data_IF_688770543512
#
_entry.id   IF_688770543512
#
_cell.length_a   1.000
_cell.length_b   1.000
_cell.length_c   1.000
_cell.angle_alpha   90.00
_cell.angle_beta   90.00
_cell.angle_gamma   90.00
#
_symmetry.space_group_name_H-M   'P 1'
#
loop_
_entity.id
_entity.type
_entity.pdbx_description
1 polymer ?
#
# COMPACT_ATOMS: atom_id res chain seq x y z
N UNK A 1 11.53 35.86 54.42
CA UNK A 1 12.54 36.59 53.97
C UNK A 1 13.10 34.91 53.68
N UNK A 2 13.44 34.49 52.20
CA UNK A 2 14.23 35.71 50.90
C UNK A 2 15.34 35.90 51.25
N UNK A 3 16.49 35.25 50.80
CA UNK A 3 16.86 34.53 49.43
C UNK A 3 18.40 34.14 48.92
N UNK A 4 18.72 32.94 48.26
CA UNK A 4 18.99 33.29 47.02
C UNK A 4 19.65 32.23 46.62
N UNK A 5 19.77 31.08 45.35
CA UNK A 5 20.05 31.15 44.20
C UNK A 5 21.71 31.08 44.01
N UNK A 6 21.96 29.99 42.98
CA UNK A 6 22.84 29.73 42.01
C UNK A 6 23.14 28.34 41.37
N UNK A 7 21.50 27.94 40.41
CA UNK A 7 22.48 28.14 39.11
C UNK A 7 23.46 27.42 38.96
N UNK A 8 23.70 26.96 37.09
CA UNK A 8 22.78 26.40 36.19
C UNK A 8 23.65 25.21 35.32
N UNK A 9 23.32 24.36 35.42
CA UNK A 9 23.89 23.26 34.03
C UNK A 9 23.30 22.17 33.61
N UNK A 10 22.24 22.30 33.32
CA UNK A 10 21.39 21.06 32.26
C UNK A 10 22.00 21.24 30.73
N UNK A 11 22.35 20.45 30.36
CA UNK A 11 22.76 20.86 29.01
C UNK A 11 21.58 20.14 28.15
N UNK A 12 21.00 20.84 27.00
CA UNK A 12 19.95 20.72 27.13
C UNK A 12 19.82 20.10 25.24
N UNK A 13 19.61 18.52 25.57
CA UNK A 13 19.81 17.28 24.66
C UNK A 13 19.03 18.07 23.86
N UNK A 14 18.93 18.81 22.56
CA UNK A 14 18.13 18.92 20.76
C UNK A 14 18.39 17.86 20.56
N UNK A 15 16.71 16.56 20.84
CA UNK A 15 16.27 15.99 20.02
C UNK A 15 15.78 16.60 19.11
N UNK A 16 16.80 16.71 17.87
CA UNK A 16 15.99 16.68 16.17
C UNK A 16 14.57 16.22 16.25
N UNK A 17 13.46 16.89 16.24
CA UNK A 17 12.38 16.07 15.45
C UNK A 17 12.99 15.86 14.34
N UNK A 18 12.63 14.63 14.06
CA UNK A 18 12.94 14.65 12.01
C UNK A 18 11.61 14.74 11.65
N UNK A 19 11.03 15.46 11.32
CA UNK A 19 9.81 15.72 10.19
C UNK A 19 9.70 14.49 9.53
N UNK A 20 8.63 13.77 9.74
CA UNK A 20 7.81 12.85 9.22
C UNK A 20 7.52 13.56 8.04
N UNK A 21 7.95 13.71 7.00
CA UNK A 21 7.31 13.68 5.76
C UNK A 21 5.96 12.97 5.37
N UNK A 22 4.64 13.67 5.57
CA UNK A 22 3.51 13.40 5.27
C UNK A 22 3.31 12.84 3.96
N UNK A 23 3.89 11.65 3.91
CA UNK A 23 3.61 10.80 2.83
C UNK A 23 2.48 10.10 2.59
N UNK A 24 1.30 10.25 1.40
CA UNK A 24 0.34 9.36 1.39
C UNK A 24 0.62 7.91 1.52
N UNK A 25 1.48 7.79 1.08
CA UNK A 25 2.26 6.56 1.51
C UNK A 25 2.00 5.85 2.41
N UNK A 26 2.10 6.27 4.11
CA UNK A 26 2.66 5.67 5.16
C UNK A 26 0.94 5.67 5.72
N UNK A 27 1.03 4.27 5.71
CA UNK A 27 -0.23 3.15 6.42
C UNK A 27 -0.88 3.98 7.38
N UNK A 28 -2.20 4.21 7.55
CA UNK A 28 -2.26 5.15 9.30
C UNK A 28 -3.36 4.04 10.12
N UNK A 29 -4.07 2.88 9.56
CA UNK A 29 -4.59 1.93 9.89
C UNK A 29 -4.33 0.69 10.67
N UNK A 30 -3.23 0.48 9.57
CA UNK A 30 -2.64 -1.04 9.38
C UNK A 30 -0.96 -1.11 10.08
N UNK A 31 -0.68 -0.78 10.93
CA UNK A 31 0.74 -0.93 11.78
C UNK A 31 1.42 -1.94 11.17
N UNK A 32 2.70 -1.71 11.60
CA UNK A 32 3.90 -2.84 11.13
C UNK A 32 3.01 -4.55 11.56
N UNK A 33 3.15 -4.76 13.00
CA UNK A 33 2.71 -6.17 13.25
C UNK A 33 1.21 -6.41 12.85
N UNK A 34 0.77 -5.82 11.96
CA UNK A 34 -0.80 -5.69 11.16
C UNK A 34 -0.33 -6.42 9.65
N UNK A 35 0.95 -5.27 9.43
CA UNK A 35 1.12 -5.64 7.86
C UNK A 35 1.54 -7.67 7.62
N UNK A 36 2.89 -7.63 8.89
CA UNK A 36 2.98 -8.77 8.71
C UNK A 36 2.15 -9.94 8.85
N UNK A 37 0.91 -9.89 9.38
CA UNK A 37 0.00 -10.84 10.27
C UNK A 37 -0.52 -10.90 8.18
N UNK A 38 -1.28 -9.96 7.87
CA UNK A 38 -1.72 -10.01 6.36
C UNK A 38 -0.92 -10.64 5.16
N UNK A 39 0.16 -10.91 5.54
CA UNK A 39 1.25 -11.11 4.70
C UNK A 39 1.64 -12.43 5.08
N UNK A 40 1.58 -13.15 6.09
CA UNK A 40 1.32 -14.49 7.03
C UNK A 40 0.12 -15.37 6.55
N UNK A 41 -0.92 -14.82 6.79
CA UNK A 41 -2.35 -14.80 6.26
C UNK A 41 -2.54 -14.93 5.01
N UNK A 42 -2.28 -14.37 3.71
CA UNK A 42 -1.83 -14.21 2.04
C UNK A 42 -1.02 -15.34 1.87
N UNK A 43 0.23 -15.70 2.40
CA UNK A 43 0.66 -16.65 2.46
C UNK A 43 0.19 -18.41 2.79
N UNK A 44 -0.37 -18.12 4.09
CA UNK A 44 -1.48 -19.65 3.90
C UNK A 44 -2.22 -19.32 3.23
N UNK A 45 -2.85 -18.55 2.58
CA UNK A 45 -4.18 -18.78 1.57
C UNK A 45 -3.83 -19.48 0.17
N UNK A 46 -2.62 -19.43 -0.08
CA UNK A 46 -1.69 -19.63 -1.36
C UNK A 46 -1.67 -21.63 -1.12
N UNK A 47 -1.11 -21.88 -0.16
CA UNK A 47 -0.62 -23.15 0.29
C UNK A 47 -2.30 -23.84 0.35
N UNK A 48 -1.46 -25.14 -0.41
CA UNK A 48 -2.60 -25.92 0.23
C UNK A 48 -2.67 -27.15 1.22
N UNK A 49 -1.67 -27.10 1.91
CA UNK A 49 -1.50 -27.51 3.64
C UNK A 49 -0.96 -26.66 4.39
N UNK A 50 -1.17 -25.88 5.13
CA UNK A 50 -1.05 -25.69 6.87
C UNK A 50 -1.21 -26.52 7.56
N UNK A 51 -0.49 -25.69 8.62
CA UNK A 51 -0.83 -26.70 9.61
C UNK A 51 -2.25 -27.59 10.43
N UNK A 52 -2.92 -26.38 9.72
CA UNK A 52 -4.53 -26.81 10.60
C UNK A 52 -5.49 -27.02 9.25
N UNK A 53 -5.44 -26.57 8.54
CA UNK A 53 -6.25 -26.15 7.21
C UNK A 53 -5.55 -26.09 5.48
N UNK A 54 -6.34 -26.06 4.84
CA UNK A 54 -6.17 -26.13 3.29
C UNK A 54 -6.57 -24.29 3.21
N UNK A 55 -5.67 -23.95 2.75
CA UNK A 55 -5.52 -22.47 2.72
C UNK A 55 -6.53 -21.98 0.99
N UNK A 56 -6.02 -22.84 0.10
CA UNK A 56 -6.20 -23.05 -1.46
C UNK A 56 -7.73 -23.29 -1.28
N UNK A 57 -8.66 -24.35 -0.56
CA UNK A 57 -9.77 -24.52 -0.13
C UNK A 57 -10.45 -23.03 0.35
N UNK A 58 -9.91 -22.41 1.28
CA UNK A 58 -10.56 -21.17 1.83
C UNK A 58 -10.37 -19.77 0.97
N UNK A 59 -8.77 -19.76 0.57
CA UNK A 59 -9.20 -18.91 -1.17
C UNK A 59 -9.93 -19.68 -2.07
N UNK A 60 -10.72 -20.67 -2.40
CA UNK A 60 -11.76 -20.77 -3.54
C UNK A 60 -12.72 -20.47 -2.82
N UNK A 61 -13.04 -20.78 -1.43
CA UNK A 61 -14.54 -20.26 -1.00
C UNK A 61 -14.31 -18.93 -1.19
N UNK A 62 -13.45 -18.05 -0.19
CA UNK A 62 -13.67 -16.23 -0.25
C UNK A 62 -13.89 -16.14 -1.84
N UNK A 63 -13.32 -16.71 -3.06
CA UNK A 63 -13.52 -16.15 -4.58
C UNK A 63 -15.35 -16.42 -4.74
N UNK A 64 -15.84 -17.18 -4.24
CA UNK A 64 -16.97 -18.08 -4.44
C UNK A 64 -17.96 -17.45 -3.99
N UNK A 65 -17.72 -16.55 -2.53
CA UNK A 65 -18.80 -16.12 -1.62
C UNK A 65 -19.27 -14.63 -2.53
N UNK A 66 -20.54 -14.51 -2.33
CA UNK A 66 -21.98 -13.35 -2.57
C UNK A 66 -20.82 -12.07 -1.55
N UNK A 67 -19.72 -11.51 -2.14
CA UNK A 67 -19.26 -10.56 -1.58
C UNK A 67 -19.92 -8.98 -1.30
N UNK A 68 -19.84 -8.17 -0.26
CA UNK A 68 -18.92 -8.95 0.79
C UNK A 68 -19.28 -9.36 1.72
N UNK A 69 -20.73 -9.66 2.18
CA UNK A 69 -21.62 -10.13 3.14
C UNK A 69 -21.12 -11.58 3.56
N UNK A 70 -20.88 -12.26 2.17
CA UNK A 70 -20.89 -13.69 2.18
C UNK A 70 -18.97 -14.07 2.96
N UNK A 71 -18.62 -13.47 2.72
CA UNK A 71 -17.06 -13.93 2.80
C UNK A 71 -17.21 -13.57 4.52
N UNK A 72 -17.75 -13.32 5.51
CA UNK A 72 -18.35 -12.81 6.92
C UNK A 72 -18.30 -14.82 7.12
N UNK A 73 -19.09 -15.26 6.65
CA UNK A 73 -19.08 -17.13 6.80
C UNK A 73 -18.19 -17.65 6.20
N UNK A 74 -16.84 -17.50 5.84
CA UNK A 74 -15.95 -18.16 4.85
C UNK A 74 -14.37 -18.44 6.39
N UNK A 75 -13.86 -19.61 6.33
CA UNK A 75 -13.33 -20.01 7.28
C UNK A 75 -11.47 -18.70 7.18
N UNK A 76 -11.42 -18.91 5.90
CA UNK A 76 -10.57 -17.97 5.41
C UNK A 76 -10.40 -16.47 6.11
N UNK A 77 -11.74 -16.07 6.12
CA UNK A 77 -11.94 -14.82 6.65
C UNK A 77 -12.04 -14.63 8.35
N UNK A 78 -12.10 -16.08 9.16
CA UNK A 78 -12.38 -15.67 10.42
C UNK A 78 -10.87 -16.16 10.72
N UNK A 79 -10.20 -16.43 10.10
CA UNK A 79 -8.76 -16.77 10.30
C UNK A 79 -8.20 -15.14 10.84
N UNK A 80 -8.07 -14.56 9.23
CA UNK A 80 -7.86 -12.95 9.45
C UNK A 80 -8.52 -11.96 9.99
N UNK A 81 -9.78 -12.13 10.54
CA UNK A 81 -10.03 -11.37 11.48
C UNK A 81 -9.50 -11.51 13.00
N UNK A 82 -9.64 -12.79 13.15
CA UNK A 82 -9.07 -13.46 14.41
C UNK A 82 -6.96 -12.83 14.72
N UNK A 83 -6.93 -12.76 13.65
CA UNK A 83 -5.38 -12.30 13.58
C UNK A 83 -5.62 -10.42 13.89
N UNK A 84 -6.03 -10.23 13.25
CA UNK A 84 -6.67 -8.74 13.06
C UNK A 84 -7.29 -7.85 14.37
N UNK A 85 -7.58 -8.92 15.27
CA UNK A 85 -8.71 -8.71 16.01
C UNK A 85 -8.38 -6.93 16.93
N UNK A 86 -7.14 -7.05 17.15
CA UNK A 86 -6.75 -5.40 17.74
C UNK A 86 -6.77 -4.24 16.55
N UNK A 87 -7.03 -4.77 15.07
CA UNK A 87 -7.39 -3.31 14.26
C UNK A 87 -8.52 -3.37 14.20
N UNK A 88 -9.35 -4.23 14.11
CA UNK A 88 -10.93 -3.97 14.48
C UNK A 88 -11.94 -3.60 15.65
N UNK A 89 -11.30 -4.08 16.46
CA UNK A 89 -11.48 -3.75 17.79
C UNK A 89 -13.27 -4.18 17.81
N UNK A 90 -13.92 -3.00 18.42
CA UNK A 90 -15.53 -2.68 18.95
C UNK A 90 -16.23 -2.35 17.52
N UNK A 91 -15.19 -1.70 16.40
CA UNK A 91 -15.97 -1.62 15.32
C UNK A 91 -16.18 -2.34 14.61
N UNK A 92 -17.71 -2.50 14.32
CA UNK A 92 -18.10 -2.95 12.72
C UNK A 92 -18.15 -3.18 11.94
N UNK A 93 -18.15 -1.65 11.58
CA UNK A 93 -17.29 -1.43 10.31
C UNK A 93 -16.35 -1.69 9.63
N UNK A 94 -15.37 -1.94 10.73
CA UNK A 94 -13.70 -2.47 10.47
C UNK A 94 -13.95 -3.61 10.51
N UNK A 95 -15.19 -4.72 10.91
CA UNK A 95 -14.88 -5.68 10.63
C UNK A 95 -15.58 -6.18 8.90
N UNK A 96 -16.77 -5.36 8.66
CA UNK A 96 -17.10 -5.26 7.20
C UNK A 96 -15.80 -5.24 6.51
N UNK A 97 -14.71 -4.02 7.02
CA UNK A 97 -13.98 -3.46 5.98
C UNK A 97 -13.17 -5.01 5.83
N UNK A 98 -12.23 -5.37 6.90
CA UNK A 98 -11.92 -6.69 6.87
C UNK A 98 -12.45 -7.60 6.03
N UNK A 99 -13.43 -8.14 5.94
CA UNK A 99 -14.11 -8.69 5.13
C UNK A 99 -14.24 -8.93 3.42
N UNK A 100 -14.34 -7.25 3.17
CA UNK A 100 -14.44 -6.63 1.78
C UNK A 100 -12.34 -6.86 1.55
N UNK A 101 -11.80 -6.60 1.91
CA UNK A 101 -10.15 -6.85 2.14
C UNK A 101 -10.12 -8.53 1.88
N UNK A 102 -10.22 -9.45 2.10
CA UNK A 102 -10.18 -10.54 2.71
C UNK A 102 -11.24 -11.27 1.07
N UNK A 103 -12.11 -10.57 0.88
CA UNK A 103 -12.77 -11.15 -0.46
C UNK A 103 -11.73 -10.30 -1.70
N UNK A 104 -11.80 -9.41 -1.39
CA UNK A 104 -10.36 -8.40 -2.85
C UNK A 104 -9.64 -9.38 -2.89
N UNK A 105 -8.61 -9.76 -1.77
CA UNK A 105 -7.17 -10.38 -1.41
C UNK A 105 -7.50 -11.91 -1.90
N UNK A 106 -8.12 -12.51 -1.84
CA UNK A 106 -8.17 -13.85 -2.65
C UNK A 106 -8.07 -13.79 -4.11
N UNK A 107 -8.93 -12.76 -4.54
CA UNK A 107 -7.99 -12.60 -5.83
C UNK A 107 -6.77 -11.82 -6.30
N UNK A 108 -6.11 -11.72 -5.44
CA UNK A 108 -5.07 -11.23 -5.80
C UNK A 108 -3.64 -12.57 -5.96
N UNK A 109 -2.88 -12.47 -7.45
CA UNK A 109 -1.88 -13.74 -7.39
C UNK A 109 -0.19 -13.79 -6.28
N UNK A 110 -0.01 -12.51 -6.40
CA UNK A 110 1.36 -12.37 -5.46
C UNK A 110 1.29 -10.41 -4.63
N UNK A 111 1.38 -10.67 -3.51
CA UNK A 111 1.54 -9.65 -2.70
C UNK A 111 2.97 -9.23 -2.85
N UNK A 112 3.00 -7.52 -3.76
CA UNK A 112 4.42 -6.64 -4.32
C UNK A 112 4.20 -5.62 -3.31
N UNK A 113 5.02 -5.19 -2.38
CA UNK A 113 5.25 -4.30 -1.14
C UNK A 113 6.01 -2.87 -2.36
N UNK A 114 6.11 -2.87 -3.26
CA UNK A 114 7.37 -2.23 -3.56
C UNK A 114 6.40 -0.69 -3.47
N UNK A 115 5.13 -0.61 -3.90
CA UNK A 115 4.10 0.76 -3.82
C UNK A 115 3.07 0.37 -3.30
N UNK A 116 2.55 1.57 -3.27
CA UNK A 116 1.30 1.76 -2.39
C UNK A 116 0.26 1.34 -3.42
N UNK A 117 -0.63 0.35 -2.93
CA UNK A 117 -1.83 0.08 -4.17
C UNK A 117 -2.17 0.85 -5.44
N UNK A 118 -2.76 2.24 -4.92
CA UNK A 118 -2.85 2.87 -5.89
C UNK A 118 -2.11 3.50 -6.65
N UNK A 119 -0.90 3.58 -6.53
CA UNK A 119 0.79 4.26 -7.01
C UNK A 119 0.66 2.66 -8.24
N UNK A 120 0.58 1.47 -7.91
CA UNK A 120 0.48 0.47 -8.64
C UNK A 120 -0.64 0.18 -9.46
N UNK A 121 -1.91 1.24 -9.35
CA UNK A 121 -2.98 1.06 -10.49
C UNK A 121 -2.59 2.12 -11.56
N UNK A 122 -2.02 2.92 -11.32
CA UNK A 122 -1.50 4.20 -11.93
C UNK A 122 -0.12 4.02 -12.86
N UNK A 123 0.53 2.73 -12.73
CA UNK A 123 1.63 2.01 -13.39
C UNK A 123 1.03 1.93 -14.89
N UNK A 124 2.08 2.01 -15.58
CA UNK A 124 2.14 1.49 -16.89
C UNK A 124 2.31 -0.05 -16.82
N UNK A 125 1.45 -0.53 -17.63
CA UNK A 125 1.00 -2.20 -18.65
C UNK A 125 2.63 -2.77 -18.85
N UNK A 126 3.33 -1.72 -19.78
CA UNK A 126 4.58 -2.33 -20.16
C UNK A 126 5.35 -1.17 -20.74
N UNK A 127 6.75 -1.03 -20.60
CA UNK A 127 7.33 -0.33 -20.25
C UNK A 127 7.15 1.52 -21.72
N UNK A 128 7.16 0.10 -22.42
CA UNK A 128 6.37 1.10 -24.20
C UNK A 128 4.94 1.39 -24.54
N UNK A 129 4.27 1.41 -23.11
CA UNK A 129 2.92 1.51 -23.59
C UNK A 129 2.06 2.60 -22.27
N UNK A 130 2.29 3.54 -22.18
CA UNK A 130 1.32 4.90 -22.22
C UNK A 130 -0.04 4.44 -21.24
N UNK A 131 -0.40 3.42 -21.25
CA UNK A 131 -1.54 2.62 -20.90
C UNK A 131 -1.34 1.83 -19.78
N UNK A 132 -1.80 2.48 -18.84
CA UNK A 132 -2.14 2.51 -16.86
C UNK A 132 -2.75 0.76 -17.16
N UNK A 133 -2.85 0.22 -15.64
CA UNK A 133 -2.73 -1.03 -15.40
C UNK A 133 -4.31 -0.42 -15.17
N UNK A 134 -5.00 0.55 -14.26
CA UNK A 134 -6.54 1.21 -14.38
C UNK A 134 -6.45 2.19 -14.93
N UNK A 135 -7.03 2.68 -15.96
CA UNK A 135 -7.37 3.76 -16.92
C UNK A 135 -7.91 4.67 -15.69
N UNK A 136 -7.55 6.14 -16.30
CA UNK A 136 -7.68 7.52 -15.17
C UNK A 136 -9.57 7.34 -14.74
N UNK A 137 -10.42 7.26 -15.58
CA UNK A 137 -11.91 7.12 -15.88
C UNK A 137 -12.34 5.76 -14.48
N UNK A 138 -11.56 4.81 -15.08
CA UNK A 138 -12.13 3.56 -14.14
C UNK A 138 -11.37 3.73 -12.59
N UNK A 139 -10.65 4.58 -11.90
CA UNK A 139 -9.82 4.91 -10.83
C UNK A 139 -11.18 5.89 -10.26
N UNK A 140 -11.41 6.77 -11.71
CA UNK A 140 -12.21 7.67 -10.87
C UNK A 140 -13.63 7.18 -10.29
N UNK A 141 -14.20 6.30 -10.70
CA UNK A 141 -14.93 5.28 -10.20
C UNK A 141 -15.17 4.72 -9.14
N UNK A 142 -13.51 3.92 -9.36
CA UNK A 142 -13.29 3.57 -7.85
C UNK A 142 -13.81 4.29 -6.56
N UNK A 143 -12.93 5.47 -7.13
CA UNK A 143 -13.11 6.37 -5.67
C UNK A 143 -14.34 6.96 -5.67
N UNK A 144 -15.23 7.25 -6.58
CA UNK A 144 -16.46 7.47 -5.99
C UNK A 144 -17.60 6.82 -5.83
N UNK A 145 -17.00 4.88 -5.26
CA UNK A 145 -17.73 4.40 -5.02
C UNK A 145 -18.79 4.43 -3.87
N UNK A 146 -19.94 4.12 -3.36
CA UNK A 146 -20.99 4.76 -2.14
C UNK A 146 -20.96 3.68 -1.40
N UNK A 147 -21.08 2.45 -1.74
CA UNK A 147 -21.95 1.24 -1.04
C UNK A 147 -20.22 0.27 -1.30
N UNK A 148 -20.36 -0.52 0.73
CA UNK A 148 -18.99 -1.42 0.12
C UNK A 148 -19.22 -2.52 -0.84
N UNK A 149 -20.68 -3.16 -1.01
CA UNK A 149 -20.54 -3.78 -2.20
C UNK A 149 -19.77 -3.43 -3.47
N UNK A 150 -20.17 -2.27 -3.88
CA UNK A 150 -19.39 -1.18 -4.96
C UNK A 150 -18.13 -1.16 -5.07
N UNK A 151 -17.96 -1.15 -3.50
CA UNK A 151 -16.35 -0.39 -3.36
C UNK A 151 -15.64 -2.19 -3.15
N UNK A 152 -16.23 -3.33 -3.14
CA UNK A 152 -15.74 -4.50 -2.95
C UNK A 152 -15.36 -4.94 -4.42
N UNK A 153 -16.67 -4.46 -5.53
CA UNK A 153 -16.57 -5.05 -6.57
C UNK A 153 -15.24 -4.88 -8.09
N UNK A 154 -15.32 -3.54 -7.68
CA UNK A 154 -14.28 -2.16 -7.77
C UNK A 154 -12.82 -2.71 -7.78
N UNK A 155 -12.72 -3.26 -6.49
CA UNK A 155 -11.35 -3.57 -5.94
C UNK A 155 -10.99 -5.14 -6.72
N UNK A 156 -12.06 -5.97 -6.32
CA UNK A 156 -11.39 -7.10 -6.83
C UNK A 156 -11.51 -7.18 -8.15
N UNK A 157 -11.96 -6.11 -9.30
CA UNK A 157 -11.45 -6.09 -10.66
C UNK A 157 -10.03 -5.32 -10.71
N UNK A 158 -9.86 -4.37 -9.60
CA UNK A 158 -8.74 -3.34 -9.59
C UNK A 158 -6.99 -4.83 -9.66
N UNK A 159 -7.63 -5.39 -8.14
CA UNK A 159 -6.49 -6.19 -8.13
C UNK A 159 -6.46 -7.52 -9.20
N UNK A 160 -7.61 -7.79 -9.59
CA UNK A 160 -7.72 -9.42 -10.73
C UNK A 160 -6.84 -8.23 -12.13
N UNK A 161 -6.79 -7.31 -12.94
CA UNK A 161 -6.22 -6.18 -13.73
C UNK A 161 -4.46 -6.45 -13.47
N UNK A 162 -4.50 -6.21 -12.52
CA UNK A 162 -2.90 -6.51 -11.52
C UNK A 162 -1.96 -7.98 -12.06
N UNK A 163 -3.24 -9.07 -12.28
CA UNK A 163 -2.68 -10.57 -12.13
C UNK A 163 -1.02 -10.64 -11.55
N UNK A 164 -0.12 -11.21 -12.31
CA UNK A 164 0.37 -11.98 -11.59
C UNK A 164 2.02 -10.49 -11.26
N UNK A 165 1.39 -9.31 -11.75
CA UNK A 165 2.15 -8.25 -11.42
C UNK A 165 1.98 -7.70 -9.28
N UNK A 166 1.04 -8.36 -9.21
CA UNK A 166 0.74 -8.33 -7.42
C UNK A 166 -0.06 -7.20 -7.38
N UNK A 167 0.13 -7.18 -6.00
CA UNK A 167 -0.90 -5.73 -5.46
C UNK A 167 -0.12 -5.73 -3.77
N UNK A 168 0.06 -4.28 -3.23
CA UNK A 168 0.50 -4.49 -2.08
C UNK A 168 -0.86 -4.35 -1.20
N UNK A 169 -0.46 -5.67 -0.34
CA UNK A 169 -1.51 -6.24 0.26
C UNK A 169 -2.02 -4.99 1.96
N UNK A 170 -0.93 -4.92 2.10
CA UNK A 170 -0.95 -4.03 3.68
C UNK A 170 -1.71 -2.57 2.99
N UNK A 171 -1.17 -2.26 2.22
CA UNK A 171 -1.75 -0.62 1.78
C UNK A 171 -3.15 0.02 1.03
N UNK A 172 -3.32 -1.82 0.36
CA UNK A 172 -5.35 -1.80 0.45
C UNK A 172 -5.91 -1.80 1.60
N UNK A 173 -5.49 -2.79 2.48
CA UNK A 173 -5.87 -2.76 3.52
C UNK A 173 -6.37 -1.24 4.21
N UNK A 174 -5.16 -0.93 4.21
CA UNK A 174 -5.55 0.39 5.13
C UNK A 174 -6.30 1.28 4.28
N UNK A 175 -6.35 1.18 2.96
CA UNK A 175 -7.21 1.96 2.38
C UNK A 175 -8.70 1.51 2.05
N UNK A 176 -8.90 0.17 2.04
CA UNK A 176 -10.40 0.03 2.55
C UNK A 176 -10.68 0.42 3.71
N UNK A 177 -9.88 -0.03 5.40
CA UNK A 177 -10.50 0.60 6.48
C UNK A 177 -10.48 1.78 6.52
N UNK A 178 -9.42 2.60 5.87
CA UNK A 178 -9.88 4.51 6.18
C UNK A 178 -11.30 4.30 5.08
N UNK A 179 -11.58 4.04 3.81
CA UNK A 179 -12.73 4.16 3.05
C UNK A 179 -14.24 3.92 4.14
N UNK A 180 -13.91 2.91 4.70
CA UNK A 180 -15.47 2.08 5.53
C UNK A 180 -15.59 3.18 6.90
N UNK A 181 -14.25 3.58 7.59
CA UNK A 181 -14.23 4.74 8.58
C UNK A 181 -15.45 5.79 7.87
N UNK A 182 -15.02 6.36 6.50
CA UNK A 182 -15.38 7.46 6.32
C UNK A 182 -16.90 7.00 5.39
N UNK A 183 -17.38 5.97 5.08
CA UNK A 183 -18.32 5.58 4.62
C UNK A 183 -19.02 5.52 5.85
N UNK A 184 -19.04 4.63 6.77
CA UNK A 184 -19.24 4.88 8.44
C UNK A 184 -20.08 6.42 8.98
N UNK A 185 -18.86 7.54 8.72
CA UNK A 185 -19.59 8.71 9.07
C UNK A 185 -20.14 9.22 8.14
N UNK A 186 -20.49 9.10 6.94
CA UNK A 186 -21.18 9.60 6.03
C UNK A 186 -22.72 9.08 6.60
N UNK A 187 -23.30 7.61 7.13
CA UNK A 187 -23.79 7.03 6.83
C UNK A 187 -24.55 7.70 8.73
N UNK A 188 -23.76 8.45 9.02
CA UNK A 188 -24.49 8.24 10.89
C UNK A 188 -24.43 10.62 10.66
N UNK A 189 -24.05 11.17 9.71
CA UNK A 189 -23.96 12.40 9.38
C UNK A 189 -22.99 12.93 9.78
N UNK A 190 -21.72 12.18 10.78
CA UNK A 190 -20.59 12.68 11.38
C UNK A 190 -19.38 13.43 10.30
N UNK A 191 -18.93 14.28 10.82
CA UNK A 191 -18.37 15.39 10.49
C UNK A 191 -16.69 14.88 9.47
N UNK A 192 -16.28 14.83 8.32
CA UNK A 192 -15.19 13.94 7.90
C UNK A 192 -14.06 14.48 8.28
N UNK A 193 -12.84 13.67 8.56
CA UNK A 193 -11.48 13.88 8.64
C UNK A 193 -10.62 15.24 8.63
N UNK A 194 -10.63 16.54 9.50
CA UNK A 194 -10.54 17.59 9.02
C UNK A 194 -9.02 17.62 8.09
N UNK A 195 -8.24 16.96 8.34
CA UNK A 195 -6.92 16.67 7.39
C UNK A 195 -7.26 15.89 5.82
N UNK A 196 -7.36 16.67 5.02
CA UNK A 196 -7.34 15.97 3.74
C UNK A 196 -6.80 14.68 3.18
N UNK A 197 -5.67 14.54 3.40
CA UNK A 197 -4.44 13.74 3.69
C UNK A 197 -4.55 12.43 4.08
N UNK A 198 -5.44 12.54 5.42
CA UNK A 198 -6.27 11.18 5.96
C UNK A 198 -7.14 10.81 5.13
N UNK A 199 -7.83 11.61 4.31
CA UNK A 199 -9.14 10.85 3.16
C UNK A 199 -8.60 10.04 2.56
N UNK A 200 -9.17 8.62 2.25
CA UNK A 200 -8.49 7.68 1.41
C UNK A 200 -8.82 7.92 -0.20
N UNK A 201 -9.96 8.98 -0.76
CA UNK A 201 -9.84 9.24 -1.81
C UNK A 201 -9.10 9.95 -2.02
N UNK A 202 -8.24 11.26 -1.20
CA UNK A 202 -7.31 12.09 -1.46
C UNK A 202 -6.01 11.23 -1.46
N UNK A 203 -5.79 10.62 -0.81
CA UNK A 203 -4.39 9.57 -0.50
C UNK A 203 -4.36 9.23 -1.84
N UNK A 204 -5.03 7.84 -2.15
CA UNK A 204 -5.40 6.98 -3.13
C UNK A 204 -5.05 8.02 -4.73
N UNK A 205 -6.06 9.08 -4.47
CA UNK A 205 -5.40 9.95 -5.95
C UNK A 205 -4.37 10.62 -5.83
N UNK A 206 -3.60 10.84 -4.60
CA UNK A 206 -2.33 11.44 -4.36
C UNK A 206 -1.50 10.53 -5.43
N UNK A 207 -1.11 9.21 -4.78
CA UNK A 207 -0.49 7.93 -4.85
C UNK A 207 -0.89 7.76 -6.51
N UNK A 208 -2.00 7.30 -7.15
CA UNK A 208 -2.35 6.82 -8.27
C UNK A 208 -1.31 7.74 -9.60
N UNK A 209 -1.12 9.29 -9.15
CA UNK A 209 -0.47 10.10 -10.13
C UNK A 209 1.09 10.28 -9.51
N UNK A 210 1.54 10.05 -8.99
CA UNK A 210 2.68 9.65 -8.53
C UNK A 210 3.99 9.39 -9.50
N UNK A 211 3.73 9.62 -11.08
CA UNK A 211 4.49 9.02 -11.65
C UNK A 211 6.02 8.56 -11.32
N UNK A 212 6.53 7.56 -12.02
CA UNK A 212 7.82 7.20 -11.77
C UNK A 212 8.88 8.08 -11.97
N UNK A 213 9.31 8.77 -10.91
CA UNK A 213 10.79 9.68 -11.34
C UNK A 213 11.19 8.87 -11.78
N UNK A 214 11.72 8.78 -13.18
CA UNK A 214 13.00 8.00 -13.66
C UNK A 214 14.15 8.85 -13.54
N UNK A 215 15.31 8.05 -12.87
CA UNK A 215 16.18 8.79 -12.49
C UNK A 215 16.59 9.66 -13.64
N UNK A 216 16.67 11.19 -13.77
CA UNK A 216 17.32 11.94 -14.60
C UNK A 216 18.32 11.34 -15.39
N UNK A 217 18.46 10.98 -16.78
CA UNK A 217 19.94 10.70 -17.46
C UNK A 217 21.37 10.93 -16.83
N UNK A 218 21.27 12.31 -16.26
CA UNK A 218 22.84 12.78 -15.35
C UNK A 218 23.30 11.85 -14.24
N UNK A 219 22.05 10.58 -13.87
CA UNK A 219 22.85 10.28 -13.00
C UNK A 219 23.41 8.56 -13.09
N UNK A 220 23.59 8.13 -14.64
CA UNK A 220 24.73 7.19 -14.98
C UNK A 220 26.05 7.15 -14.32
N UNK A 221 26.55 6.45 -13.40
CA UNK A 221 28.17 6.47 -13.15
C UNK A 221 29.01 6.43 -14.47
N UNK A 222 29.36 7.83 -14.56
CA UNK A 222 30.32 8.59 -15.66
C UNK A 222 31.41 7.52 -16.05
N UNK A 223 31.45 6.69 -16.88
CA UNK A 223 32.39 5.96 -17.26
C UNK A 223 33.76 6.47 -17.13
N UNK A 224 35.07 6.55 -16.56
CA UNK A 224 35.91 6.37 -16.53
C UNK A 224 36.95 7.12 -17.84
N UNK A 225 36.85 8.77 -17.75
CA UNK A 225 37.26 9.39 -18.72
C UNK A 225 39.27 8.17 -18.84
N UNK A 226 39.72 7.71 -19.32
CA UNK A 226 41.01 7.35 -19.71
C UNK A 226 41.20 9.62 -20.23
N UNK A 227 42.05 9.50 -19.07
CA UNK A 227 43.27 10.86 -19.42
C UNK A 227 44.71 10.27 -19.57
N UNK A 228 45.38 9.85 -19.78
CA UNK A 228 46.54 9.89 -20.23
C UNK A 228 47.26 10.56 -21.78
N UNK A 229 47.19 11.50 -22.05
CA UNK A 229 47.75 12.26 -23.12
C UNK A 229 49.05 12.43 -22.97
N UNK A 230 50.41 12.03 -23.68
CA UNK A 230 51.29 13.13 -24.29
C UNK A 230 52.25 11.74 -24.61
N UNK A 231 53.18 11.86 -26.17
CA UNK A 231 53.20 12.84 -27.21
C UNK A 231 53.87 12.12 -27.89
N UNK A 232 53.95 12.08 -29.21
CA UNK A 232 54.46 11.47 -30.31
C UNK A 232 56.34 12.00 -30.48
N UNK A 233 57.53 11.07 -30.88
CA UNK A 233 58.54 11.21 -31.46
C UNK A 233 58.63 10.41 -32.63
N UNK A 234 58.61 10.84 -33.42
CA UNK A 234 58.94 11.01 -35.00
C UNK A 234 60.55 10.16 -34.66
N UNK A 235 60.93 9.13 -35.78
CA UNK A 235 62.09 9.27 -36.34
C UNK A 235 62.46 7.91 -36.92
N UNK A 236 62.39 8.02 -37.82
CA UNK A 236 63.53 7.06 -39.20
C UNK A 236 63.70 5.18 -39.29
N UNK A 237 63.41 4.63 -40.05
CA UNK A 237 64.25 3.76 -40.47
C UNK A 237 65.05 4.15 -41.42
N UNK A 238 66.32 3.20 -41.45
CA UNK A 238 66.44 2.45 -42.19
C UNK A 238 67.82 1.31 -42.10
N UNK A 239 67.70 0.05 -43.01
CA UNK A 239 68.33 -1.04 -43.40
C UNK A 239 68.27 -2.23 -42.49
#
# INVERSE_FOLDING_TARGET
>A
MDKGSRENGNKENGHKKNGHKNSTATLLVIDPPAAEKIEAWFTQLQNRYNDTHNGRADRAALRRAAAPYGALTCQGFMRLSNMLAGVIGDKQHRLLGVAIFAAVAAHADVNNDKKSFAAQLGEPVSPNNDRRYLSALRFERLLRAQTPEELCRLLIRAVTIRGSAGVNLPSLADGILLWMEEWHARQHNLSAHANPLKRNAVRWACEYNQTPLEPAPDEAPSAPQDANGNHPTDNKEPA
#
